data_IF_970165576950
#
_entry.id   IF_970165576950
#
_cell.length_a   1.000
_cell.length_b   1.000
_cell.length_c   1.000
_cell.angle_alpha   90.00
_cell.angle_beta   90.00
_cell.angle_gamma   90.00
#
_symmetry.space_group_name_H-M   'P 1'
#
loop_
_entity.id
_entity.type
_entity.pdbx_description
1 polymer ?
#
# COMPACT_ATOMS: atom_id res chain seq x y z
N UNK A 1 24.71 18.82 -20.97
CA UNK A 1 23.83 17.52 -22.15
C UNK A 1 22.32 18.92 -22.48
N UNK A 2 22.12 18.08 -23.81
CA UNK A 2 21.17 18.88 -24.24
C UNK A 2 19.62 18.38 -23.25
N UNK A 3 18.51 19.03 -23.64
CA UNK A 3 17.54 18.72 -22.98
C UNK A 3 16.79 17.36 -23.86
N UNK A 4 15.96 16.53 -23.03
CA UNK A 4 15.74 15.40 -23.06
C UNK A 4 14.95 15.15 -24.33
N UNK A 5 14.16 15.85 -24.64
CA UNK A 5 12.92 16.04 -25.69
C UNK A 5 12.05 15.11 -25.55
N UNK A 6 11.52 14.05 -26.76
CA UNK A 6 10.63 13.23 -26.44
C UNK A 6 11.23 12.25 -25.43
N UNK A 7 10.59 11.87 -24.52
CA UNK A 7 11.36 10.64 -23.75
C UNK A 7 10.32 9.85 -23.57
N UNK A 8 8.99 9.71 -24.38
CA UNK A 8 8.64 8.51 -23.97
C UNK A 8 9.09 6.89 -24.01
N UNK A 9 9.65 6.81 -25.34
CA UNK A 9 10.61 6.00 -25.70
C UNK A 9 11.72 5.33 -24.48
N UNK A 10 12.27 6.22 -23.58
CA UNK A 10 13.26 6.01 -22.90
C UNK A 10 12.47 5.75 -21.63
N UNK A 11 11.63 6.30 -21.30
CA UNK A 11 11.01 5.89 -19.80
C UNK A 11 10.43 4.55 -20.22
N UNK A 12 9.61 3.73 -21.07
CA UNK A 12 8.97 2.71 -21.55
C UNK A 12 10.48 1.80 -21.29
N UNK A 13 11.44 1.80 -21.52
CA UNK A 13 12.90 0.79 -21.80
C UNK A 13 13.65 1.33 -20.21
N UNK A 14 13.39 2.29 -19.50
CA UNK A 14 14.14 2.36 -18.16
C UNK A 14 13.44 1.78 -17.33
N UNK A 15 12.09 1.81 -17.55
CA UNK A 15 11.18 0.63 -16.37
C UNK A 15 11.28 -0.72 -17.03
N UNK A 16 11.65 -1.29 -18.27
CA UNK A 16 11.91 -2.53 -18.36
C UNK A 16 13.18 -3.19 -17.71
N UNK A 17 13.96 -2.14 -17.62
CA UNK A 17 15.44 -2.67 -17.65
C UNK A 17 16.03 -2.15 -16.08
N UNK A 18 14.76 -0.85 -15.52
CA UNK A 18 15.29 -0.70 -13.75
C UNK A 18 13.56 -0.53 -13.39
N UNK A 19 12.92 -1.43 -12.66
CA UNK A 19 11.58 -1.59 -12.29
C UNK A 19 11.76 -0.30 -10.52
N UNK A 20 13.07 -0.51 -10.44
CA UNK A 20 13.19 0.64 -9.29
C UNK A 20 13.12 2.37 -9.59
N UNK A 21 12.99 2.60 -10.78
CA UNK A 21 13.25 3.80 -11.17
C UNK A 21 11.93 4.37 -10.88
N UNK A 22 10.63 3.41 -10.69
CA UNK A 22 9.59 4.56 -10.67
C UNK A 22 8.76 3.34 -9.53
N UNK A 23 8.05 4.02 -8.90
CA UNK A 23 7.32 3.33 -7.36
C UNK A 23 5.76 2.74 -8.28
N UNK A 24 5.78 1.62 -8.75
CA UNK A 24 4.55 0.77 -9.13
C UNK A 24 3.33 1.14 -8.66
N UNK A 25 2.50 1.11 -9.17
CA UNK A 25 1.01 1.56 -8.42
C UNK A 25 0.31 0.02 -8.85
N UNK A 26 -0.19 -0.84 -7.58
CA UNK A 26 -0.52 -2.51 -8.06
C UNK A 26 -2.11 -2.03 -7.39
N UNK A 27 -3.00 -1.01 -6.67
CA UNK A 27 -4.06 -1.79 -6.05
C UNK A 27 -5.14 0.02 -6.55
N UNK A 28 -5.86 -0.30 -6.60
CA UNK A 28 -6.27 1.21 -7.50
C UNK A 28 -7.29 0.79 -8.78
N UNK A 29 -8.33 2.23 -9.06
CA UNK A 29 -9.30 1.64 -10.09
C UNK A 29 -9.31 2.97 -10.49
N UNK A 30 -9.40 3.17 -11.84
CA UNK A 30 -10.01 4.63 -12.59
C UNK A 30 -11.41 4.83 -13.21
N UNK A 31 -12.69 3.64 -12.08
CA UNK A 31 -13.84 4.06 -12.22
C UNK A 31 -14.33 5.39 -11.44
N UNK A 32 -15.35 5.72 -12.21
CA UNK A 32 -15.46 7.49 -12.05
C UNK A 32 -16.43 6.81 -10.44
N UNK A 33 -16.08 7.36 -9.89
CA UNK A 33 -17.27 7.05 -8.43
C UNK A 33 -18.43 8.53 -8.50
N UNK A 34 -19.40 8.35 -9.43
CA UNK A 34 -20.65 9.06 -9.56
C UNK A 34 -21.10 9.25 -8.05
N UNK A 35 -22.02 10.13 -7.53
CA UNK A 35 -22.17 10.07 -6.38
C UNK A 35 -23.93 8.88 -5.83
N UNK A 36 -24.45 9.48 -5.11
CA UNK A 36 -25.57 8.32 -4.89
C UNK A 36 -26.50 8.15 -5.87
N UNK A 37 -26.30 8.76 -7.43
CA UNK A 37 -28.12 8.90 -8.16
C UNK A 37 -27.19 8.00 -9.62
N UNK A 38 -25.83 7.24 -9.85
CA UNK A 38 -25.39 7.38 -10.88
C UNK A 38 -25.17 5.84 -11.47
N UNK A 39 -25.02 4.91 -12.03
CA UNK A 39 -24.18 3.99 -11.82
C UNK A 39 -22.41 3.95 -12.12
N UNK A 40 -21.90 3.02 -11.52
CA UNK A 40 -20.68 2.62 -11.55
C UNK A 40 -20.42 2.49 -12.89
N UNK A 41 -19.29 3.14 -13.82
CA UNK A 41 -18.66 2.54 -14.52
C UNK A 41 -18.90 1.05 -14.73
N UNK A 42 -19.40 0.14 -15.23
CA UNK A 42 -19.19 -1.76 -15.21
C UNK A 42 -17.90 -1.77 -15.81
N UNK A 43 -16.94 -0.38 -16.61
CA UNK A 43 -16.14 -1.24 -17.19
C UNK A 43 -15.14 -0.14 -16.90
N UNK A 44 -14.36 -0.99 -15.55
CA UNK A 44 -12.80 0.32 -15.29
C UNK A 44 -11.33 -0.75 -15.43
N UNK A 45 -10.88 0.16 -15.66
CA UNK A 45 -9.33 -0.42 -15.75
C UNK A 45 -8.97 -0.21 -14.29
N UNK A 46 -8.22 -1.34 -13.83
CA UNK A 46 -7.57 -1.74 -12.88
C UNK A 46 -6.18 -1.46 -13.04
N UNK A 47 -5.63 -1.14 -11.49
CA UNK A 47 -4.20 -1.11 -11.67
C UNK A 47 -3.52 -2.30 -11.14
N UNK A 48 -2.53 -2.62 -11.83
CA UNK A 48 -1.79 -3.53 -12.05
C UNK A 48 -0.18 -3.88 -11.84
N UNK A 49 0.40 -4.87 -11.48
CA UNK A 49 1.90 -4.56 -11.85
C UNK A 49 2.51 -4.34 -13.20
N UNK A 50 3.41 -3.14 -13.19
CA UNK A 50 4.26 -2.98 -14.48
C UNK A 50 3.43 -1.69 -14.87
N UNK A 51 3.28 -1.85 -16.17
CA UNK A 51 2.05 -0.65 -16.78
C UNK A 51 0.42 -1.18 -16.97
N UNK A 52 0.20 0.18 -16.42
CA UNK A 52 -1.56 0.25 -16.84
C UNK A 52 -2.37 0.63 -17.11
N UNK A 53 -3.23 1.13 -17.54
CA UNK A 53 -4.21 1.99 -17.86
C UNK A 53 -4.85 2.96 -16.60
N UNK A 54 -4.10 2.72 -15.24
CA UNK A 54 -4.55 3.83 -14.54
C UNK A 54 -3.73 4.77 -13.83
N UNK A 55 -2.42 4.22 -14.40
CA UNK A 55 -1.45 5.14 -13.25
C UNK A 55 0.27 4.97 -14.28
N UNK A 56 -0.10 3.93 -15.28
CA UNK A 56 0.95 4.25 -16.12
C UNK A 56 2.21 3.34 -15.95
N UNK A 57 2.99 3.55 -15.14
CA UNK A 57 4.39 3.35 -14.83
C UNK A 57 4.76 3.30 -13.66
N UNK A 58 3.18 4.26 -12.93
CA UNK A 58 3.58 4.67 -11.41
C UNK A 58 4.23 6.43 -11.38
N UNK A 59 4.52 5.97 -9.77
CA UNK A 59 5.33 7.54 -10.26
C UNK A 59 6.86 7.60 -10.14
N UNK A 60 7.86 8.51 -10.29
CA UNK A 60 8.71 8.72 -10.97
C UNK A 60 10.08 8.39 -9.30
N UNK A 61 10.34 7.48 -9.30
CA UNK A 61 11.39 7.58 -8.13
C UNK A 61 12.62 8.97 -8.69
N UNK A 62 12.84 10.30 -8.26
CA UNK A 62 13.60 10.99 -9.18
C UNK A 62 14.89 11.17 -8.58
N UNK A 63 15.56 10.42 -7.58
CA UNK A 63 16.85 10.12 -7.36
C UNK A 63 17.50 8.78 -8.03
N UNK A 64 16.78 8.36 -8.57
CA UNK A 64 17.48 6.68 -9.52
C UNK A 64 16.53 7.27 -10.43
N UNK A 65 15.72 7.41 -11.14
CA UNK A 65 15.41 8.21 -12.61
C UNK A 65 16.63 9.10 -13.05
N UNK A 66 16.86 9.88 -11.94
CA UNK A 66 17.89 11.24 -12.60
C UNK A 66 19.33 10.67 -13.15
N UNK A 67 20.04 9.43 -12.51
CA UNK A 67 21.37 9.11 -12.33
C UNK A 67 21.18 8.28 -14.05
N UNK A 68 19.71 7.56 -13.87
CA UNK A 68 19.65 7.07 -15.65
C UNK A 68 19.08 8.12 -16.70
N UNK A 69 18.69 9.02 -16.42
CA UNK A 69 18.22 9.76 -17.38
C UNK A 69 19.72 10.80 -17.98
N UNK A 70 20.57 10.94 -16.81
CA UNK A 70 21.69 11.67 -17.35
C UNK A 70 22.86 11.09 -18.53
N UNK A 71 22.63 9.48 -17.98
CA UNK A 71 23.59 8.73 -19.21
C UNK A 71 22.55 7.89 -20.16
N UNK A 72 21.14 8.27 -20.41
CA UNK A 72 20.58 7.18 -21.12
C UNK A 72 20.94 6.86 -22.58
N UNK A 73 21.73 7.51 -23.23
CA UNK A 73 21.79 6.66 -24.57
C UNK A 73 22.76 5.54 -24.13
N UNK A 74 23.99 5.65 -23.31
CA UNK A 74 24.91 4.34 -22.48
C UNK A 74 23.81 3.56 -22.22
N UNK A 75 22.86 3.94 -20.77
CA UNK A 75 21.86 2.84 -20.53
C UNK A 75 21.04 2.00 -21.67
N UNK A 76 20.21 2.74 -22.32
CA UNK A 76 19.49 2.49 -23.04
C UNK A 76 20.22 1.30 -24.78
N UNK A 77 21.84 1.78 -24.98
CA UNK A 77 22.52 0.62 -25.70
C UNK A 77 23.12 -0.48 -25.07
N UNK A 78 23.49 -0.49 -23.94
CA UNK A 78 23.51 -1.43 -23.34
C UNK A 78 22.42 -2.45 -22.56
N UNK A 79 21.41 -2.21 -22.30
CA UNK A 79 19.87 -2.29 -23.21
C UNK A 79 19.19 -3.49 -24.28
N UNK A 80 19.93 -2.65 -25.47
CA UNK A 80 19.57 -3.40 -26.19
C UNK A 80 20.22 -4.85 -26.65
N UNK A 81 21.52 -4.97 -26.05
CA UNK A 81 22.56 -5.79 -25.73
C UNK A 81 21.29 -7.50 -25.34
N UNK A 82 20.87 -6.88 -23.90
CA UNK A 82 20.11 -7.93 -23.20
C UNK A 82 18.98 -8.00 -23.95
N UNK A 83 17.76 -7.21 -24.81
CA UNK A 83 16.99 -7.49 -25.17
C UNK A 83 16.83 -8.34 -26.32
N UNK A 84 18.29 -8.55 -26.94
CA UNK A 84 18.15 -9.12 -28.04
C UNK A 84 18.57 -10.79 -27.72
N UNK A 85 19.41 -10.88 -26.26
CA UNK A 85 19.43 -12.49 -25.59
C UNK A 85 17.98 -12.84 -25.80
N UNK A 86 17.76 -14.33 -26.58
CA UNK A 86 16.61 -14.79 -25.97
C UNK A 86 16.23 -15.07 -24.29
N UNK A 87 15.17 -15.26 -23.67
CA UNK A 87 15.22 -15.73 -21.96
C UNK A 87 16.11 -16.78 -22.38
N UNK A 88 17.29 -16.53 -21.39
CA UNK A 88 18.32 -17.68 -20.88
C UNK A 88 17.27 -18.09 -19.66
N UNK A 89 16.48 -18.75 -19.98
CA UNK A 89 16.01 -20.00 -18.85
C UNK A 89 17.33 -20.42 -18.43
N UNK A 90 17.64 -20.51 -17.12
CA UNK A 90 18.36 -21.15 -16.08
C UNK A 90 19.57 -20.84 -16.37
N UNK A 91 20.15 -19.80 -15.45
CA UNK A 91 21.73 -19.09 -15.20
C UNK A 91 21.61 -19.78 -13.63
N UNK A 92 22.10 -21.19 -13.46
CA UNK A 92 22.53 -21.50 -12.08
C UNK A 92 23.50 -20.74 -11.47
N UNK A 93 23.34 -20.16 -10.16
CA UNK A 93 23.87 -19.16 -9.26
C UNK A 93 25.13 -20.38 -8.90
N UNK A 94 26.57 -20.35 -9.27
CA UNK A 94 27.41 -20.40 -9.49
C UNK A 94 28.56 -19.97 -8.27
N UNK A 95 28.09 -20.35 -7.22
CA UNK A 95 28.84 -19.68 -6.03
C UNK A 95 30.61 -20.71 -5.75
N UNK A 96 31.34 -19.62 -6.34
CA UNK A 96 32.54 -20.39 -5.66
C UNK A 96 32.84 -19.55 -4.04
N UNK A 97 32.93 -21.16 -3.66
CA UNK A 97 33.17 -21.06 -1.91
C UNK A 97 33.69 -22.26 -1.66
N UNK A 98 34.87 -23.19 -1.28
CA UNK A 98 35.50 -24.01 -1.08
C UNK A 98 35.00 -23.96 0.71
N UNK A 99 34.49 -24.94 0.81
CA UNK A 99 34.16 -25.55 1.97
C UNK A 99 32.56 -26.61 2.28
N UNK A 100 32.70 -27.38 2.07
CA UNK A 100 31.44 -28.32 2.30
C UNK A 100 30.65 -28.48 3.08
N UNK A 101 29.55 -28.15 1.99
CA UNK A 101 28.26 -28.22 2.04
C UNK A 101 28.09 -29.25 2.39
N UNK A 102 28.03 -30.22 3.60
CA UNK A 102 27.04 -31.60 3.60
C UNK A 102 26.74 -31.33 5.15
N UNK A 103 25.51 -30.49 5.56
CA UNK A 103 24.88 -30.79 6.41
C UNK A 103 23.74 -29.90 6.95
N UNK A 104 22.89 -29.32 5.77
CA UNK A 104 22.17 -27.96 6.30
C UNK A 104 20.46 -28.05 5.69
N UNK A 105 19.97 -29.16 5.08
CA UNK A 105 19.01 -29.43 4.55
C UNK A 105 18.02 -30.42 5.57
N UNK A 106 18.94 -31.16 6.69
CA UNK A 106 17.84 -32.16 7.67
C UNK A 106 16.93 -30.83 8.91
N UNK A 107 17.52 -29.41 8.89
CA UNK A 107 17.34 -28.69 10.54
C UNK A 107 15.80 -27.72 10.09
N UNK A 108 15.63 -27.31 8.96
CA UNK A 108 14.46 -26.51 8.80
C UNK A 108 13.05 -27.55 8.65
N UNK A 109 12.91 -28.50 8.15
CA UNK A 109 11.44 -29.26 8.29
C UNK A 109 10.92 -29.28 9.76
N UNK A 110 11.73 -30.13 10.71
CA UNK A 110 11.68 -30.16 12.34
C UNK A 110 11.43 -28.71 13.11
N UNK A 111 11.84 -27.94 12.87
CA UNK A 111 11.86 -26.55 13.73
C UNK A 111 10.48 -25.88 12.84
N UNK A 112 10.23 -25.62 11.84
CA UNK A 112 8.87 -25.63 10.93
C UNK A 112 7.73 -26.37 11.65
N UNK A 113 7.76 -28.00 11.76
CA UNK A 113 6.71 -28.21 12.59
C UNK A 113 6.41 -27.90 13.94
N UNK A 114 7.57 -27.66 14.77
CA UNK A 114 7.95 -27.07 16.27
C UNK A 114 6.81 -25.76 16.19
N UNK A 115 7.23 -25.12 15.40
CA UNK A 115 6.72 -23.54 15.16
C UNK A 115 5.04 -23.55 15.16
N UNK A 116 4.51 -24.28 14.30
CA UNK A 116 2.67 -24.73 13.90
C UNK A 116 2.86 -25.85 14.91
N UNK A 117 3.22 -26.53 16.06
CA UNK A 117 2.67 -27.11 16.88
C UNK A 117 2.63 -26.14 18.06
N UNK A 118 3.94 -25.38 18.55
CA UNK A 118 3.05 -24.47 19.40
C UNK A 118 2.40 -23.11 18.84
N UNK A 119 2.42 -22.88 17.93
CA UNK A 119 1.02 -21.80 17.72
C UNK A 119 -0.57 -22.15 17.79
N UNK A 120 -0.56 -23.66 16.85
CA UNK A 120 -2.02 -24.73 17.47
C UNK A 120 -2.14 -24.53 19.01
N UNK A 121 -1.21 -25.03 20.13
CA UNK A 121 -1.60 -24.95 21.11
C UNK A 121 -1.84 -23.48 22.32
N UNK A 122 -1.14 -22.94 21.64
CA UNK A 122 -1.37 -21.40 22.06
C UNK A 122 -3.17 -20.98 21.68
N UNK A 123 -3.16 -20.90 20.32
CA UNK A 123 -4.85 -20.97 19.57
C UNK A 123 -5.73 -21.77 20.78
N UNK A 124 -5.45 -23.26 21.26
CA UNK A 124 -6.08 -23.77 21.68
C UNK A 124 -6.44 -23.22 23.34
N UNK A 125 -5.04 -23.38 23.66
CA UNK A 125 -4.96 -22.10 25.62
C UNK A 125 -5.97 -20.98 25.19
N UNK A 126 -5.65 -20.44 24.53
CA UNK A 126 -6.97 -18.83 24.29
C UNK A 126 -8.49 -19.15 24.23
N UNK A 127 -8.73 -20.21 23.13
CA UNK A 127 -10.08 -20.46 23.06
C UNK A 127 -10.61 -20.93 23.91
N UNK A 128 -9.60 -22.33 25.12
CA UNK A 128 -10.33 -23.00 26.08
C UNK A 128 -9.73 -21.62 27.77
N UNK A 129 -9.62 -20.78 27.18
CA UNK A 129 -9.89 -19.54 28.36
C UNK A 129 -10.69 -18.91 28.20
N UNK A 130 -10.56 -18.39 26.73
CA UNK A 130 -12.22 -17.76 26.53
C UNK A 130 -13.51 -17.96 27.01
N UNK A 131 -13.70 -19.70 26.63
CA UNK A 131 -14.29 -20.35 26.82
C UNK A 131 -14.62 -20.61 28.58
N UNK A 132 -14.28 -20.54 29.16
CA UNK A 132 -13.84 -20.24 30.62
C UNK A 132 -14.37 -18.54 31.31
N UNK A 133 -14.30 -17.91 30.17
CA UNK A 133 -14.65 -16.41 30.95
C UNK A 133 -16.33 -16.59 29.92
N UNK A 134 -17.44 -17.26 30.56
CA UNK A 134 -18.69 -16.91 30.84
C UNK A 134 -19.57 -16.11 31.06
N UNK A 135 -19.54 -14.50 30.25
CA UNK A 135 -19.74 -13.87 30.53
C UNK A 135 -21.66 -13.78 30.87
N UNK A 136 -21.60 -13.74 32.35
CA UNK A 136 -23.18 -14.03 33.32
C UNK A 136 -23.97 -12.55 32.37
N UNK A 137 -25.02 -12.77 31.84
CA UNK A 137 -25.39 -11.95 31.30
C UNK A 137 -26.64 -11.01 32.64
N UNK A 138 -26.18 -9.37 32.32
CA UNK A 138 -26.69 -8.88 33.61
C UNK A 138 -28.37 -8.82 33.08
N UNK A 139 -28.88 -9.08 34.05
CA UNK A 139 -30.26 -9.09 34.37
C UNK A 139 -30.78 -7.74 33.64
N UNK A 140 -31.36 -7.27 33.02
CA UNK A 140 -32.13 -5.96 32.41
C UNK A 140 -32.85 -5.42 33.20
N UNK A 141 -33.73 -6.66 34.20
CA UNK A 141 -34.59 -6.26 35.00
C UNK A 141 -33.86 -5.92 37.03
N UNK A 142 -32.67 -6.09 36.65
CA UNK A 142 -31.94 -5.58 38.20
C UNK A 142 -31.71 -3.84 38.05
N UNK A 143 -32.42 -3.45 38.97
CA UNK A 143 -32.54 -1.93 39.40
C UNK A 143 -31.61 -1.17 39.31
N UNK A 144 -30.23 -1.71 39.04
CA UNK A 144 -28.51 -1.10 39.06
C UNK A 144 -28.24 -0.86 37.82
N UNK A 145 -28.83 -1.13 37.07
CA UNK A 145 -28.15 -1.50 35.20
C UNK A 145 -28.33 -0.09 34.94
N UNK A 146 -27.26 0.94 34.87
CA UNK A 146 -27.63 2.03 33.89
C UNK A 146 -28.13 2.04 32.60
N UNK A 147 -29.52 2.17 32.67
CA UNK A 147 -30.46 2.45 31.27
C UNK A 147 -30.27 3.77 30.65
N UNK A 148 -29.39 3.73 29.50
CA UNK A 148 -28.99 4.76 29.22
C UNK A 148 -29.07 6.24 29.56
N UNK A 149 -28.22 7.32 28.84
CA UNK A 149 -28.11 8.50 29.13
C UNK A 149 -29.38 9.31 29.24
N UNK A 150 -29.91 9.84 29.98
CA UNK A 150 -31.53 10.44 29.85
C UNK A 150 -31.16 11.61 28.95
N UNK A 151 -31.86 12.60 28.26
CA UNK A 151 -31.69 13.66 27.46
C UNK A 151 -31.81 15.15 28.50
N UNK A 152 -31.55 14.67 29.81
CA UNK A 152 -31.19 15.77 30.72
C UNK A 152 -30.09 16.37 30.67
N UNK A 153 -29.82 17.72 29.98
CA UNK A 153 -28.79 19.33 29.68
C UNK A 153 -28.53 19.24 30.72
N UNK A 154 -27.80 18.68 31.69
CA UNK A 154 -26.88 18.86 32.76
C UNK A 154 -26.09 17.63 32.88
N UNK A 155 -24.81 17.71 31.44
CA UNK A 155 -23.45 16.99 31.97
C UNK A 155 -22.54 17.59 31.43
N UNK A 156 -21.53 18.12 31.96
CA UNK A 156 -20.13 19.10 31.60
C UNK A 156 -19.24 18.02 30.81
N UNK A 157 -19.96 18.14 29.57
CA UNK A 157 -18.90 17.16 28.44
C UNK A 157 -19.44 16.96 27.58
N UNK A 158 -19.84 17.73 26.66
CA UNK A 158 -20.06 18.45 24.98
C UNK A 158 -19.01 19.45 24.77
N UNK A 159 -18.19 19.07 23.64
CA UNK A 159 -17.71 20.61 23.19
C UNK A 159 -18.80 20.98 22.40
N UNK A 160 -19.59 21.25 22.14
CA UNK A 160 -20.15 22.16 21.29
C UNK A 160 -19.21 22.87 21.06
N UNK A 161 -18.76 22.88 19.62
CA UNK A 161 -18.68 24.39 19.14
C UNK A 161 -19.88 25.41 18.83
N UNK A 162 -19.82 26.56 19.55
CA UNK A 162 -20.76 27.48 19.40
C UNK A 162 -20.28 28.28 18.24
N UNK A 163 -21.14 27.71 16.98
CA UNK A 163 -21.51 28.75 15.88
C UNK A 163 -22.34 30.38 16.07
N UNK A 164 -21.08 31.47 17.09
CA UNK A 164 -21.29 32.71 16.94
C UNK A 164 -21.36 33.08 15.32
N UNK A 165 -22.98 33.43 15.30
CA UNK A 165 -23.03 34.00 13.77
C UNK A 165 -23.01 35.61 13.74
N UNK A 166 -21.68 35.87 14.38
CA UNK A 166 -21.23 37.39 13.55
C UNK A 166 -20.80 37.89 11.98
N UNK A 167 -22.29 37.97 11.93
CA UNK A 167 -21.89 38.68 10.65
C UNK A 167 -20.88 39.88 10.12
N UNK A 168 -19.43 38.95 9.42
CA UNK A 168 -18.99 39.90 9.43
C UNK A 168 -18.93 40.59 7.98
N UNK A 169 -19.67 42.09 8.26
CA UNK A 169 -19.65 42.98 7.22
C UNK A 169 -18.07 43.41 6.61
N UNK A 170 -18.31 42.62 4.84
CA UNK A 170 -16.99 42.69 4.00
C UNK A 170 -16.53 44.35 4.57
N UNK A 171 -15.44 44.88 4.92
CA UNK A 171 -14.91 45.96 4.40
C UNK A 171 -14.60 46.09 2.77
N UNK A 172 -14.76 46.98 2.09
CA UNK A 172 -14.31 46.74 0.87
C UNK A 172 -12.64 47.16 1.47
N UNK A 173 -11.95 46.44 0.59
CA UNK A 173 -10.74 46.99 0.57
C UNK A 173 -10.19 47.95 -0.87
N UNK A 174 -10.19 49.52 -0.72
CA UNK A 174 -9.90 49.90 -1.65
C UNK A 174 -8.15 50.07 -2.31
N UNK A 175 -8.22 49.46 -3.11
CA UNK A 175 -7.32 49.66 -4.30
C UNK A 175 -6.58 50.70 -4.47
N UNK A 176 -5.53 51.55 -4.02
CA UNK A 176 -4.88 52.38 -3.87
C UNK A 176 -4.20 52.14 -5.59
N UNK A 177 -4.02 52.77 -6.41
CA UNK A 177 -3.79 52.52 -7.71
C UNK A 177 -2.73 53.39 -7.76
#
# INVERSE_FOLDING_TARGET
KPALGFINPALYRLQAAYPLAFHDITTGTNAAGMGPAMPVCDLSFHAESGWDAVSGLGSPNFPVLSQLLLNVEDVLSDTKVLANVPPLSNQQIQEDASGSVKTLVGASVAALVGAVAVAAAAVVYVKRHARKAEYCEVDVNKGDTPKYPSQDKTAASIFTIDDDDEEVELTEVTLDR
#
